data_IF_760484150238
#
_entry.id   IF_760484150238
#
_cell.length_a   1.000
_cell.length_b   1.000
_cell.length_c   1.000
_cell.angle_alpha   90.00
_cell.angle_beta   90.00
_cell.angle_gamma   90.00
#
_symmetry.space_group_name_H-M   'P 1'
#
loop_
_entity.id
_entity.type
_entity.pdbx_description
1 polymer ?
#
# COMPACT_ATOMS: atom_id res chain seq x y z
N UNK A 1 5.93 -6.51 15.48
CA UNK A 1 4.67 -5.34 15.66
C UNK A 1 5.03 -3.92 16.26
N UNK A 2 4.48 -2.60 15.44
CA UNK A 2 4.52 -1.74 15.74
C UNK A 2 3.61 -1.42 17.35
N UNK A 3 4.10 -0.54 18.22
CA UNK A 3 3.77 -0.77 19.72
C UNK A 3 2.43 -0.25 19.43
N UNK A 4 1.46 -1.16 20.33
CA UNK A 4 -0.07 -0.90 19.74
C UNK A 4 -0.30 0.65 20.82
N UNK A 5 1.04 1.47 21.68
CA UNK A 5 0.68 2.88 21.75
C UNK A 5 1.04 3.78 21.10
N UNK A 6 1.30 3.69 20.38
CA UNK A 6 1.82 5.07 18.88
C UNK A 6 0.38 5.65 18.61
N UNK A 7 0.46 6.93 19.19
CA UNK A 7 -0.83 7.91 18.80
C UNK A 7 -0.93 7.87 17.36
N UNK A 8 -2.47 7.79 17.09
CA UNK A 8 -2.93 7.51 14.85
C UNK A 8 -1.91 8.81 14.62
N UNK A 9 -1.52 10.19 14.89
CA UNK A 9 -0.83 10.94 14.45
C UNK A 9 0.19 11.11 14.13
N UNK A 10 0.86 10.01 15.02
CA UNK A 10 2.50 9.94 14.91
C UNK A 10 2.47 7.99 13.78
N UNK A 11 1.51 7.60 13.82
CA UNK A 11 1.57 6.89 12.58
C UNK A 11 1.34 7.08 11.27
N UNK A 12 0.29 8.52 11.65
CA UNK A 12 0.03 9.42 10.41
C UNK A 12 1.54 10.17 9.50
N UNK A 13 2.44 10.69 10.75
CA UNK A 13 3.12 11.57 10.32
C UNK A 13 4.09 10.08 9.63
N UNK A 14 4.52 9.32 10.50
CA UNK A 14 5.72 8.07 10.07
C UNK A 14 4.99 7.77 8.46
N UNK A 15 4.29 7.48 8.34
CA UNK A 15 3.63 6.87 7.04
C UNK A 15 3.88 8.42 5.76
N UNK A 16 3.38 9.75 6.17
CA UNK A 16 3.81 11.15 5.29
C UNK A 16 4.97 10.88 5.24
N UNK A 17 6.26 10.86 6.33
CA UNK A 17 7.59 10.49 6.19
C UNK A 17 8.37 9.87 5.07
N UNK A 18 7.41 8.36 4.87
CA UNK A 18 8.40 7.85 4.32
C UNK A 18 7.68 7.61 2.87
N UNK A 19 6.33 7.93 2.47
CA UNK A 19 6.27 8.11 1.13
C UNK A 19 7.05 9.39 0.66
N UNK A 20 7.34 10.40 1.45
CA UNK A 20 8.21 11.49 1.14
C UNK A 20 9.44 11.25 0.77
N UNK A 21 10.25 10.55 1.93
CA UNK A 21 11.72 10.36 1.70
C UNK A 21 12.25 9.54 1.69
N UNK A 22 11.38 8.22 1.67
CA UNK A 22 11.81 6.71 2.07
C UNK A 22 12.35 6.51 0.70
N UNK A 23 13.72 5.65 0.22
CA UNK A 23 13.97 5.18 -0.82
C UNK A 23 13.82 3.98 -0.58
N UNK A 24 13.41 3.10 -1.59
CA UNK A 24 13.01 2.06 -2.15
C UNK A 24 13.80 0.98 -2.18
N UNK A 25 13.89 0.30 -0.56
CA UNK A 25 14.63 0.12 0.32
C UNK A 25 13.18 -1.42 1.08
N UNK A 26 14.03 -2.67 0.79
CA UNK A 26 12.71 -3.82 1.32
C UNK A 26 12.18 -3.60 2.16
N UNK A 27 13.14 -2.99 3.74
CA UNK A 27 12.69 -2.92 4.83
C UNK A 27 11.92 -1.70 4.84
N UNK A 28 11.91 -0.96 3.70
CA UNK A 28 10.72 0.50 4.14
C UNK A 28 9.25 -0.22 3.53
N UNK A 29 9.32 -1.03 2.91
CA UNK A 29 7.76 -2.00 2.03
C UNK A 29 7.32 -2.70 4.22
N UNK A 30 8.18 -2.95 4.44
CA UNK A 30 7.32 -4.12 5.90
C UNK A 30 7.24 -3.28 7.45
N UNK A 31 7.95 -2.06 7.23
CA UNK A 31 7.55 -1.00 8.06
C UNK A 31 6.69 0.01 7.42
N UNK A 32 6.11 0.13 6.26
CA UNK A 32 5.32 0.57 5.40
C UNK A 32 3.73 -0.21 5.98
N UNK A 33 3.73 -1.62 5.84
CA UNK A 33 2.95 -2.38 5.94
C UNK A 33 2.36 -2.53 7.34
N UNK A 34 3.44 -2.67 8.28
CA UNK A 34 2.67 -2.44 9.41
C UNK A 34 1.95 -0.78 9.85
N UNK A 35 1.91 0.22 9.43
CA UNK A 35 1.54 1.40 9.68
C UNK A 35 0.47 1.20 9.16
N UNK A 36 0.18 0.64 7.77
CA UNK A 36 -0.80 0.62 7.00
C UNK A 36 -2.02 0.11 7.95
N UNK A 37 -1.61 -1.35 8.42
CA UNK A 37 -2.58 -2.44 9.05
C UNK A 37 -3.10 -2.09 10.25
N UNK A 38 -2.35 -0.89 10.67
CA UNK A 38 -3.02 0.08 12.18
C UNK A 38 -4.61 0.86 11.71
N UNK A 39 -4.96 0.50 10.58
CA UNK A 39 -5.62 1.54 9.72
C UNK A 39 -6.12 2.60 10.71
N UNK A 40 -5.25 3.75 10.05
CA UNK A 40 -5.70 5.34 10.71
C UNK A 40 -6.79 5.90 10.57
N UNK A 41 -7.35 6.99 10.74
CA UNK A 41 -8.02 7.92 10.38
C UNK A 41 -6.80 8.69 9.13
N UNK A 42 -7.25 8.99 8.18
CA UNK A 42 -6.43 9.56 7.58
C UNK A 42 -7.22 10.74 6.57
N UNK A 43 -6.03 12.04 6.44
CA UNK A 43 -6.21 13.17 5.94
C UNK A 43 -6.73 12.92 4.59
N UNK A 44 -7.34 13.77 3.77
CA UNK A 44 -8.10 13.62 2.04
C UNK A 44 -7.07 13.01 1.40
N UNK A 45 -5.98 13.31 1.00
CA UNK A 45 -4.81 13.35 0.10
C UNK A 45 -4.17 11.88 0.69
N UNK A 46 -4.11 11.11 1.61
CA UNK A 46 -3.03 9.56 2.04
C UNK A 46 -3.32 8.65 0.69
N UNK A 47 -4.12 8.72 0.38
CA UNK A 47 -5.14 6.92 -0.49
C UNK A 47 -4.36 7.96 -2.03
N UNK A 48 -4.12 9.35 -2.30
CA UNK A 48 -3.65 9.42 -3.69
C UNK A 48 -1.91 9.39 -3.33
N UNK A 49 -1.30 9.86 -2.49
CA UNK A 49 -0.13 9.39 -2.20
C UNK A 49 0.61 8.28 -1.96
N UNK A 50 -0.11 7.48 -1.73
CA UNK A 50 0.02 5.81 -1.44
C UNK A 50 -0.35 5.24 -2.86
N UNK A 51 -1.24 5.76 -3.35
CA UNK A 51 -1.23 5.60 -5.01
C UNK A 51 -0.62 6.13 -6.00
N UNK A 52 -0.04 6.89 -6.29
CA UNK A 52 1.29 7.59 -6.87
C UNK A 52 3.18 6.89 -6.54
N UNK A 53 2.90 6.73 -5.25
CA UNK A 53 4.47 6.10 -4.32
C UNK A 53 4.02 4.71 -5.29
N UNK A 54 3.08 3.91 -4.92
CA UNK A 54 3.31 2.42 -5.34
C UNK A 54 3.27 2.49 -6.44
N UNK A 55 2.67 3.34 -7.62
CA UNK A 55 3.00 3.45 -9.14
C UNK A 55 4.26 3.93 -9.03
N UNK A 56 4.97 4.43 -8.90
CA UNK A 56 6.10 4.74 -9.15
C UNK A 56 7.58 3.36 -8.40
N UNK A 57 6.95 2.81 -7.42
CA UNK A 57 8.15 1.49 -7.25
C UNK A 57 7.38 0.06 -7.98
N UNK A 58 6.39 0.36 -8.87
CA UNK A 58 5.53 -0.95 -8.86
C UNK A 58 6.34 -1.89 -10.21
N UNK A 59 7.01 -1.38 -11.30
CA UNK A 59 8.06 -1.72 -12.45
C UNK A 59 9.36 -2.50 -11.93
N UNK A 60 9.77 -1.33 -10.90
CA UNK A 60 11.17 -2.28 -9.84
C UNK A 60 10.95 -3.32 -9.00
N UNK A 61 9.98 -3.07 -8.55
CA UNK A 61 9.44 -3.94 -7.53
C UNK A 61 8.58 -5.73 -7.97
N UNK A 62 8.83 -5.12 -9.37
CA UNK A 62 7.10 -6.36 -9.45
C UNK A 62 7.47 -8.03 -9.36
N UNK A 63 8.97 -8.09 -8.90
CA UNK A 63 9.64 -9.81 -8.36
C UNK A 63 9.59 -9.40 -6.56
N UNK A 64 9.40 -8.67 -6.34
CA UNK A 64 9.57 -8.31 -4.44
C UNK A 64 8.40 -8.94 -3.54
N UNK A 65 8.35 -9.46 -3.06
CA UNK A 65 7.29 -10.00 -2.11
C UNK A 65 6.83 -9.09 -0.86
N UNK A 66 7.68 -8.27 -0.41
CA UNK A 66 7.36 -7.47 0.53
C UNK A 66 6.56 -6.00 -0.31
N UNK A 67 7.03 -5.77 -1.57
CA UNK A 67 6.19 -4.93 -2.01
C UNK A 67 4.89 -5.05 -2.52
N UNK A 68 5.04 -6.77 -2.88
CA UNK A 68 3.33 -7.42 -3.63
C UNK A 68 2.48 -7.26 -2.00
N UNK A 69 3.09 -7.40 -0.54
CA UNK A 69 2.34 -7.70 0.38
C UNK A 69 1.90 -6.74 0.94
N UNK A 70 2.60 -5.48 1.09
CA UNK A 70 2.29 -4.09 1.28
C UNK A 70 1.13 -3.62 0.29
N UNK A 71 1.03 -3.82 -1.10
CA UNK A 71 -0.03 -3.60 -2.26
C UNK A 71 -1.40 -3.96 -1.80
N UNK A 72 -1.22 -5.10 -1.38
CA UNK A 72 -2.35 -6.34 -0.44
C UNK A 72 -2.51 -5.93 0.50
N UNK A 73 -1.97 -5.03 1.37
CA UNK A 73 -2.49 -4.73 3.02
C UNK A 73 -2.89 -3.34 2.58
N UNK A 74 -2.67 -2.50 1.96
CA UNK A 74 -3.33 -0.98 1.33
C UNK A 74 -5.08 -1.53 0.92
N UNK A 75 -4.76 -2.42 -0.21
CA UNK A 75 -6.26 -2.66 -0.52
C UNK A 75 -7.06 -3.28 0.16
N UNK A 76 -6.68 -3.96 1.16
CA UNK A 76 -7.15 -4.73 2.26
C UNK A 76 -7.82 -3.18 3.43
N UNK A 77 -6.88 -2.46 3.72
CA UNK A 77 -7.50 -1.65 4.65
C UNK A 77 -7.77 -0.75 4.21
N UNK A 78 -7.72 0.05 3.20
CA UNK A 78 -8.64 1.39 2.41
C UNK A 78 -9.06 0.94 1.32
N UNK A 79 -8.91 -0.21 0.78
CA UNK A 79 -9.76 -0.47 -0.77
C UNK A 79 -11.47 0.16 -0.78
N UNK A 80 -11.84 -0.27 -0.05
CA UNK A 80 -13.01 0.77 0.47
C UNK A 80 -13.92 2.07 -0.12
N UNK A 81 -12.41 2.73 0.39
CA UNK A 81 -12.18 4.36 0.30
C UNK A 81 -11.64 4.73 -0.71
N UNK A 82 -11.63 3.55 -1.87
CA UNK A 82 -10.49 4.78 -3.04
C UNK A 82 -11.72 4.21 -3.90
N UNK A 83 -11.42 5.50 -5.38
CA UNK A 83 -11.95 5.88 -6.17
C UNK A 83 -11.78 5.02 -6.99
N UNK A 84 -13.01 4.91 -8.28
CA UNK A 84 -12.23 3.75 -9.11
C UNK A 84 -10.63 4.03 -10.01
N UNK A 85 -10.31 5.01 -10.25
CA UNK A 85 -8.82 5.49 -10.72
C UNK A 85 -7.95 4.76 -10.10
N UNK A 86 -7.85 5.13 -8.57
CA UNK A 86 -7.32 4.70 -7.71
C UNK A 86 -7.17 2.92 -7.63
N UNK A 87 -8.02 2.16 -7.67
CA UNK A 87 -8.57 1.07 -7.98
C UNK A 87 -7.88 0.09 -9.36
N UNK A 88 -7.96 1.42 -10.16
CA UNK A 88 -6.87 1.01 -11.47
C UNK A 88 -6.12 0.85 -11.94
N UNK A 89 -5.27 1.58 -10.98
CA UNK A 89 -3.91 1.62 -10.83
C UNK A 89 -3.11 0.92 -10.33
N UNK A 90 -3.76 0.33 -9.07
CA UNK A 90 -3.29 -0.95 -8.49
C UNK A 90 -3.78 -2.65 -9.03
N UNK A 91 -4.75 -2.20 -9.93
CA UNK A 91 -4.79 -3.20 -10.76
C UNK A 91 -4.17 -3.28 -11.55
N UNK A 92 -3.52 -2.42 -12.71
CA UNK A 92 -2.03 -2.26 -13.28
C UNK A 92 -0.90 -2.57 -12.90
N UNK A 93 -0.62 -1.74 -11.29
CA UNK A 93 0.25 -2.35 -10.28
C UNK A 93 0.47 -4.36 -10.16
N UNK A 94 -1.08 -4.66 -9.92
CA UNK A 94 -0.71 -6.32 -9.92
C UNK A 94 -0.41 -7.20 -11.02
N UNK A 95 -1.32 -6.41 -12.51
CA UNK A 95 -1.29 -7.04 -13.49
C UNK A 95 0.24 -7.52 -13.76
N UNK A 96 1.31 -6.24 -13.50
CA UNK A 96 2.92 -6.38 -13.32
C UNK A 96 3.59 -7.18 -12.88
N UNK A 97 2.94 -7.61 -11.57
CA UNK A 97 3.68 -8.64 -10.48
C UNK A 97 3.82 -9.67 -10.80
N UNK A 98 5.09 -10.04 -11.05
CA UNK A 98 5.86 -11.32 -11.25
C UNK A 98 5.83 -12.46 -9.96
N UNK A 99 5.05 -12.02 -8.84
CA UNK A 99 5.56 -13.11 -7.03
C UNK A 99 4.64 -13.46 -7.04
N UNK A 100 4.72 -15.18 -6.60
CA UNK A 100 3.63 -16.18 -6.05
C UNK A 100 2.35 -15.19 -5.70
N UNK A 101 2.50 -14.29 -5.25
CA UNK A 101 1.37 -13.33 -4.54
C UNK A 101 0.21 -12.32 -5.21
N UNK A 102 0.62 -13.14 -7.10
CA UNK A 102 -0.18 -12.26 -7.60
C UNK A 102 -1.50 -12.25 -7.52
N UNK A 103 -2.25 -13.96 -7.52
CA UNK A 103 -3.36 -14.55 -7.48
C UNK A 103 -4.05 -13.55 -6.10
N UNK A 104 -3.76 -14.50 -5.37
CA UNK A 104 -3.81 -13.13 -4.08
C UNK A 104 -4.55 -11.30 -4.33
N UNK A 105 -3.17 -10.92 -4.49
CA UNK A 105 -3.78 -9.30 -5.41
C UNK A 105 -4.63 -9.25 -5.87
N UNK A 106 -4.56 -10.28 -7.19
CA UNK A 106 -5.89 -10.41 -8.06
C UNK A 106 -7.13 -10.55 -7.38
N UNK A 107 -7.80 -11.17 -6.58
CA UNK A 107 -8.81 -11.86 -6.20
C UNK A 107 -9.28 -10.50 -5.12
N UNK A 108 -8.48 -9.90 -4.32
CA UNK A 108 -8.72 -8.66 -3.61
C UNK A 108 -9.09 -7.11 -4.72
N UNK A 109 -8.21 -7.57 -6.12
CA UNK A 109 -8.60 -6.05 -6.67
C UNK A 109 -10.47 -6.45 -7.01
N UNK A 110 -10.44 -7.75 -7.38
CA UNK A 110 -11.72 -8.56 -7.98
C UNK A 110 -12.92 -7.85 -7.34
N UNK A 111 -12.61 -8.17 -5.96
CA UNK A 111 -13.87 -7.88 -4.60
C UNK A 111 -14.17 -6.52 -4.49
N UNK A 112 -12.99 -5.29 -4.52
CA UNK A 112 -13.85 -3.99 -5.04
C UNK A 112 -13.91 -3.36 -5.74
N UNK A 113 -14.09 -4.00 -7.39
CA UNK A 113 -14.92 -3.86 -8.50
C UNK A 113 -16.33 -4.23 -8.56
N UNK A 114 -16.83 -5.05 -7.62
CA UNK A 114 -17.82 -6.01 -7.42
C UNK A 114 -19.24 -4.80 -6.69
#
# INVERSE_FOLDING_TARGET
MVKSNLPNEYVSYCIKNILEHATQIDNTFSVLQSLIERKIHHENNLLENLTQKIESWSLDCKKNVKFTKLVISILITYGSEMDQQQITVYDDVIKHNETIMKRAAENVIKQLKT
#
